data_IF_838272422948
#
_entry.id   IF_838272422948
#
_cell.length_a   1.000
_cell.length_b   1.000
_cell.length_c   1.000
_cell.angle_alpha   90.00
_cell.angle_beta   90.00
_cell.angle_gamma   90.00
#
_symmetry.space_group_name_H-M   'P 1'
#
loop_
_entity.id
_entity.type
_entity.pdbx_description
1 polymer ?
#
# COMPACT_ATOMS: atom_id res chain seq x y z
N UNK A 1 -23.93 -28.16 -24.26
CA UNK A 1 -22.59 -28.32 -23.71
C UNK A 1 -22.22 -26.88 -22.98
N UNK A 2 -22.52 -26.36 -22.20
CA UNK A 2 -22.30 -24.43 -21.42
C UNK A 2 -21.10 -24.57 -20.51
N UNK A 3 -20.15 -23.79 -21.44
CA UNK A 3 -18.71 -23.99 -20.67
C UNK A 3 -18.90 -22.60 -20.43
N UNK A 4 -19.17 -21.86 -19.25
CA UNK A 4 -19.12 -20.28 -18.57
C UNK A 4 -17.78 -20.40 -18.89
N UNK A 5 -17.29 -18.93 -19.54
CA UNK A 5 -16.20 -18.48 -19.54
C UNK A 5 -16.62 -17.04 -18.50
N UNK A 6 -16.04 -17.58 -17.43
CA UNK A 6 -15.75 -16.49 -16.50
C UNK A 6 -15.14 -15.43 -16.37
N UNK A 7 -16.45 -14.29 -16.84
CA UNK A 7 -16.08 -13.13 -17.20
C UNK A 7 -15.34 -12.07 -16.82
N UNK A 8 -13.71 -12.05 -16.83
CA UNK A 8 -12.98 -11.76 -15.82
C UNK A 8 -13.17 -10.31 -15.38
N UNK A 9 -13.88 -10.29 -14.25
CA UNK A 9 -14.53 -9.06 -13.36
C UNK A 9 -13.29 -8.49 -13.76
N UNK A 10 -13.64 -7.00 -14.42
CA UNK A 10 -12.98 -6.13 -14.39
C UNK A 10 -12.97 -4.83 -12.59
N UNK A 11 -11.50 -4.79 -12.88
CA UNK A 11 -11.43 -4.29 -11.13
C UNK A 11 -10.83 -2.58 -11.47
N UNK A 12 -11.63 -1.70 -11.05
CA UNK A 12 -10.88 -0.34 -11.29
C UNK A 12 -9.41 0.12 -9.96
N UNK A 13 -8.64 0.21 -10.85
CA UNK A 13 -7.42 0.54 -9.94
C UNK A 13 -6.94 1.69 -9.79
N UNK A 14 -7.07 2.52 -8.75
CA UNK A 14 -5.86 3.98 -8.92
C UNK A 14 -5.07 3.34 -8.28
N UNK A 15 -3.70 4.12 -8.65
CA UNK A 15 -2.46 4.74 -8.32
C UNK A 15 -2.34 6.20 -8.28
N UNK A 16 -2.27 6.06 -6.37
CA UNK A 16 -1.29 7.08 -5.73
C UNK A 16 0.02 7.27 -5.71
N UNK A 17 0.69 8.09 -6.28
CA UNK A 17 1.81 7.91 -6.67
C UNK A 17 2.65 9.50 -6.43
N UNK A 18 3.45 9.66 -5.27
CA UNK A 18 4.50 11.26 -5.78
C UNK A 18 5.86 11.01 -6.02
N UNK A 19 6.11 11.53 -6.98
CA UNK A 19 7.82 11.03 -7.39
C UNK A 19 8.43 12.55 -7.50
N UNK A 20 9.65 12.63 -7.34
CA UNK A 20 10.29 13.72 -7.87
C UNK A 20 10.32 13.68 -9.66
N UNK A 21 10.37 15.03 -10.19
CA UNK A 21 10.83 15.76 -11.27
C UNK A 21 12.03 14.72 -12.19
N UNK A 22 12.91 14.22 -11.79
CA UNK A 22 13.80 13.30 -11.98
C UNK A 22 13.40 11.90 -11.87
N UNK A 23 12.20 11.31 -11.28
CA UNK A 23 11.74 10.40 -11.16
C UNK A 23 12.02 9.35 -10.45
N UNK A 24 12.30 9.74 -8.64
CA UNK A 24 12.33 9.54 -7.56
C UNK A 24 11.17 9.34 -7.11
N UNK A 25 10.99 8.17 -6.02
CA UNK A 25 9.48 8.21 -5.74
C UNK A 25 9.98 7.59 -3.82
N UNK A 26 11.07 8.29 -3.43
CA UNK A 26 11.60 7.92 -1.92
C UNK A 26 12.99 8.45 -1.98
N UNK A 27 12.72 9.24 -0.74
CA UNK A 27 13.63 10.06 -0.20
C UNK A 27 14.39 9.76 1.31
N UNK A 28 15.91 9.88 1.73
CA UNK A 28 16.06 9.48 3.11
C UNK A 28 16.75 10.83 3.68
N UNK A 29 15.63 10.77 4.85
CA UNK A 29 15.76 12.11 5.79
C UNK A 29 15.14 13.15 5.42
N UNK A 30 14.58 12.79 4.69
CA UNK A 30 13.01 14.27 4.20
C UNK A 30 12.17 13.94 5.02
N UNK A 31 11.51 14.74 5.48
CA UNK A 31 9.84 14.71 6.26
C UNK A 31 8.97 13.94 5.05
N UNK A 32 8.24 13.54 5.76
CA UNK A 32 6.83 13.27 5.09
C UNK A 32 6.30 13.82 3.55
N UNK A 33 5.74 13.30 2.56
CA UNK A 33 5.59 14.24 1.53
C UNK A 33 6.55 15.32 0.86
N UNK A 34 7.70 15.15 1.32
CA UNK A 34 9.34 15.81 1.17
C UNK A 34 9.17 17.37 1.82
N UNK A 35 7.94 17.34 2.73
CA UNK A 35 7.45 18.62 2.81
C UNK A 35 7.29 19.81 2.30
N UNK A 36 5.91 18.77 1.02
CA UNK A 36 5.58 19.58 -0.19
C UNK A 36 3.96 19.34 0.46
N UNK A 37 3.84 19.13 1.40
CA UNK A 37 2.20 18.64 1.27
C UNK A 37 1.10 19.91 2.06
N UNK A 38 0.36 20.34 1.01
CA UNK A 38 -0.47 21.39 1.16
C UNK A 38 -1.94 21.36 1.92
N UNK A 39 -2.41 22.30 2.56
CA UNK A 39 -3.72 22.07 3.16
C UNK A 39 -4.70 21.46 2.06
N UNK A 40 -4.84 21.75 1.01
CA UNK A 40 -5.45 20.78 -0.15
C UNK A 40 -5.52 19.74 -0.65
N UNK A 41 -4.50 19.15 -0.51
CA UNK A 41 -3.64 17.67 -0.98
C UNK A 41 -3.81 16.89 0.75
N UNK A 42 -3.75 17.41 1.97
CA UNK A 42 -4.21 16.95 3.30
C UNK A 42 -5.65 16.42 3.42
N UNK A 43 -6.48 17.23 2.95
CA UNK A 43 -8.39 17.69 2.92
C UNK A 43 -8.56 16.10 1.70
N UNK A 44 -8.02 16.10 1.05
CA UNK A 44 -7.78 14.88 -0.12
C UNK A 44 -8.02 13.90 0.13
N UNK A 45 -6.45 13.65 0.75
CA UNK A 45 -6.08 12.42 1.72
C UNK A 45 -7.09 12.04 2.63
N UNK A 46 -7.36 12.81 3.53
CA UNK A 46 -8.79 12.16 4.45
C UNK A 46 -9.60 12.03 4.01
N UNK A 47 -10.34 12.67 3.04
CA UNK A 47 -11.54 12.26 2.26
C UNK A 47 -11.64 10.89 1.36
N UNK A 48 -10.27 10.48 0.59
CA UNK A 48 -10.09 9.55 0.09
C UNK A 48 -9.32 8.51 0.95
N UNK A 49 -9.52 8.67 2.29
CA UNK A 49 -9.11 7.59 3.44
C UNK A 49 -9.86 6.95 3.79
N UNK A 50 -11.52 7.44 3.92
CA UNK A 50 -12.82 7.08 4.28
C UNK A 50 -13.28 6.56 2.96
N UNK A 51 -12.98 6.01 1.61
CA UNK A 51 -13.61 5.12 0.86
C UNK A 51 -13.32 3.83 0.64
N UNK A 52 -12.73 3.47 2.08
CA UNK A 52 -12.66 1.84 2.19
C UNK A 52 -11.90 1.28 1.19
N UNK A 53 -10.89 1.93 0.56
CA UNK A 53 -10.13 1.06 -0.93
C UNK A 53 -9.21 -0.33 0.04
N UNK A 54 -9.10 -1.14 -0.71
CA UNK A 54 -8.12 -2.40 -0.60
C UNK A 54 -6.39 -2.16 -0.98
N UNK A 55 -5.75 -1.76 -0.34
CA UNK A 55 -4.28 -0.99 -0.66
C UNK A 55 -3.28 -2.54 -1.43
N UNK A 56 -2.94 -1.88 -2.59
CA UNK A 56 -2.20 -3.19 -3.42
C UNK A 56 -0.46 -2.61 -3.23
N UNK A 57 0.23 -3.43 -2.32
CA UNK A 57 1.75 -2.94 -2.14
C UNK A 57 2.39 -4.01 -2.52
N UNK A 58 3.60 -3.29 -2.93
CA UNK A 58 5.22 -4.93 -2.91
C UNK A 58 5.70 -4.55 -1.17
N UNK A 59 6.22 -5.93 -0.96
CA UNK A 59 6.85 -6.46 -0.23
C UNK A 59 7.99 -5.27 0.98
N UNK A 60 8.31 -4.55 0.15
CA UNK A 60 9.82 -3.53 0.36
C UNK A 60 8.67 -1.91 1.11
N UNK A 61 7.64 -1.53 0.31
CA UNK A 61 6.68 -0.80 0.80
C UNK A 61 5.65 -1.32 2.03
N UNK A 62 5.28 -2.27 2.27
CA UNK A 62 4.63 -2.93 3.07
C UNK A 62 5.33 -2.80 4.62
N UNK A 63 6.56 -3.39 3.88
CA UNK A 63 7.45 -3.32 5.65
C UNK A 63 7.29 -2.16 6.30
N UNK A 64 7.88 -1.09 5.20
CA UNK A 64 8.16 0.53 5.32
C UNK A 64 7.40 1.53 6.17
N UNK A 65 5.95 0.88 5.23
CA UNK A 65 4.33 1.70 6.16
C UNK A 65 4.09 1.09 7.24
N UNK A 66 4.42 -0.38 7.36
CA UNK A 66 3.81 -1.02 8.89
C UNK A 66 4.79 -0.39 9.67
N UNK A 67 5.98 -0.17 9.86
CA UNK A 67 6.97 0.44 10.93
C UNK A 67 6.12 1.37 11.04
N UNK A 68 6.14 2.67 9.87
CA UNK A 68 6.05 4.01 10.45
C UNK A 68 4.87 3.84 10.97
N UNK A 69 3.51 2.64 10.63
CA UNK A 69 2.58 2.96 10.93
C UNK A 69 2.32 2.51 12.56
N UNK A 70 3.24 1.68 13.05
CA UNK A 70 3.72 1.42 14.22
C UNK A 70 4.36 2.17 15.21
N UNK A 71 5.16 3.29 14.37
CA UNK A 71 6.10 4.56 15.48
C UNK A 71 5.00 5.39 15.57
N UNK A 72 4.08 5.57 14.49
CA UNK A 72 2.89 6.68 14.47
C UNK A 72 2.36 6.63 15.75
N UNK A 73 1.82 5.07 15.93
CA UNK A 73 0.64 4.55 17.30
C UNK A 73 1.61 4.87 18.27
N UNK A 74 2.79 4.32 18.49
CA UNK A 74 3.73 4.37 19.30
C UNK A 74 3.34 5.79 20.08
N UNK A 75 3.52 7.43 18.96
CA UNK A 75 3.52 8.52 19.33
C UNK A 75 5.67 9.28 19.27
N UNK A 76 5.78 8.22 18.38
CA UNK A 76 7.29 8.06 18.23
C UNK A 76 7.82 9.31 17.65
N UNK A 77 9.06 9.70 18.35
CA UNK A 77 9.62 11.06 17.30
C UNK A 77 9.71 10.94 16.30
N UNK A 78 9.85 11.85 15.48
CA UNK A 78 10.23 11.95 13.86
C UNK A 78 8.74 12.08 13.15
N UNK A 79 7.56 12.35 13.39
CA UNK A 79 6.49 12.66 12.78
C UNK A 79 5.72 13.85 13.27
N UNK A 80 5.48 14.73 11.73
CA UNK A 80 4.43 15.83 12.10
C UNK A 80 3.14 15.63 12.65
N UNK A 81 2.13 16.31 13.07
CA UNK A 81 1.21 15.31 14.05
C UNK A 81 0.01 15.39 12.49
N UNK A 82 -0.31 15.73 11.26
CA UNK A 82 -0.66 15.56 9.95
C UNK A 82 0.17 13.87 9.55
N UNK A 83 1.39 13.82 9.80
CA UNK A 83 2.13 12.59 9.19
C UNK A 83 1.63 11.41 9.88
N UNK A 84 1.65 11.62 11.29
CA UNK A 84 1.45 10.85 12.59
C UNK A 84 -0.06 10.27 12.66
N UNK A 85 -1.33 11.26 12.15
CA UNK A 85 -2.95 11.08 11.88
C UNK A 85 -2.71 10.48 10.59
N UNK A 86 -1.96 10.60 9.14
CA UNK A 86 -2.42 9.93 8.07
C UNK A 86 -1.72 8.74 8.59
N UNK A 87 -0.36 7.97 9.29
CA UNK A 87 0.08 7.04 9.30
C UNK A 87 -0.64 6.26 10.44
N UNK A 88 -1.23 6.72 11.35
CA UNK A 88 -2.22 6.24 12.49
C UNK A 88 -3.31 5.04 11.82
N UNK A 89 -3.42 3.57 11.92
CA UNK A 89 -4.52 2.86 12.09
C UNK A 89 -4.51 2.67 10.28
N UNK A 90 -3.15 2.70 9.60
CA UNK A 90 -2.18 2.07 8.58
C UNK A 90 -2.84 0.45 8.82
N UNK A 91 -2.42 0.26 9.73
CA UNK A 91 -2.62 -1.08 10.19
C UNK A 91 -3.83 -2.25 9.86
N UNK A 92 -4.75 -1.85 10.13
CA UNK A 92 -6.21 -1.84 10.00
C UNK A 92 -6.65 -1.68 8.89
N UNK A 93 -6.33 -1.27 7.68
CA UNK A 93 -6.65 -0.53 6.08
C UNK A 93 -6.57 -2.37 5.35
N UNK A 94 -7.30 -2.87 4.70
CA UNK A 94 -7.63 -4.24 3.96
C UNK A 94 -6.69 -3.80 3.17
N UNK A 95 -5.40 -5.11 2.79
CA UNK A 95 -4.14 -4.54 1.93
C UNK A 95 -3.66 -6.12 1.31
N UNK A 96 -3.35 -5.97 -0.11
CA UNK A 96 -2.60 -7.29 -0.60
C UNK A 96 -0.96 -6.98 -0.83
N UNK A 97 0.20 -8.02 -0.68
CA UNK A 97 1.43 -7.72 -0.41
C UNK A 97 1.73 -9.11 -1.62
N UNK A 98 2.42 -8.30 -2.51
CA UNK A 98 3.09 -9.23 -3.34
C UNK A 98 4.06 -9.36 -2.89
N UNK A 99 4.62 -10.37 -2.86
CA UNK A 99 5.72 -11.43 -2.47
C UNK A 99 6.64 -12.49 -2.65
N UNK A 100 7.55 -12.84 -2.65
CA UNK A 100 7.90 -14.27 -2.73
C UNK A 100 8.34 -14.94 -1.13
N UNK A 101 8.97 -13.54 -0.73
CA UNK A 101 9.40 -14.05 1.02
C UNK A 101 8.69 -13.42 2.11
N UNK A 102 7.37 -12.65 2.27
CA UNK A 102 6.52 -12.78 3.00
C UNK A 102 5.19 -13.79 3.00
N UNK A 103 5.50 -14.36 4.23
CA UNK A 103 4.12 -15.30 4.30
C UNK A 103 3.01 -14.33 5.28
N UNK A 104 2.00 -15.00 4.84
CA UNK A 104 0.53 -14.46 4.87
C UNK A 104 0.68 -14.76 6.69
N UNK A 105 0.58 -13.47 7.74
CA UNK A 105 -0.17 -13.39 9.19
C UNK A 105 -1.15 -14.24 9.29
N UNK A 106 -1.19 -15.33 10.22
CA UNK A 106 -1.66 -16.36 10.54
C UNK A 106 -2.77 -15.98 10.93
N UNK A 107 -3.60 -14.76 11.32
CA UNK A 107 -4.93 -13.69 11.76
C UNK A 107 -4.04 -12.29 11.44
N UNK A 108 -4.76 -11.81 10.04
CA UNK A 108 -4.96 -10.47 9.89
C UNK A 108 -5.67 -10.13 8.97
N UNK A 109 -5.90 -8.70 8.32
CA UNK A 109 -6.78 -8.22 7.06
C UNK A 109 -5.36 -8.16 6.03
N UNK A 110 -4.61 -8.56 6.32
CA UNK A 110 -3.36 -8.73 5.02
C UNK A 110 -3.78 -9.85 4.49
N UNK A 111 -3.41 -9.91 3.55
CA UNK A 111 -3.45 -10.93 2.54
C UNK A 111 -2.05 -11.46 1.36
N UNK A 112 -1.50 -12.38 1.60
CA UNK A 112 -0.07 -12.23 0.61
C UNK A 112 -0.25 -12.98 -0.41
N UNK A 113 0.44 -12.80 -1.21
CA UNK A 113 0.20 -13.20 -2.83
C UNK A 113 1.25 -13.62 -3.72
N UNK A 114 1.70 -14.67 -3.13
CA UNK A 114 2.70 -15.59 -3.59
C UNK A 114 2.38 -15.98 -4.99
N UNK A 115 3.70 -15.82 -6.22
CA UNK A 115 3.05 -15.88 -7.61
C UNK A 115 3.30 -17.77 -7.53
N UNK A 116 2.21 -18.50 -7.90
CA UNK A 116 1.55 -19.71 -7.64
C UNK A 116 2.41 -19.96 -8.79
N UNK A 117 3.01 -21.11 -8.72
CA UNK A 117 3.91 -22.14 -9.10
C UNK A 117 2.99 -23.03 -10.22
N UNK A 118 2.77 -22.32 -11.59
CA UNK A 118 2.16 -22.86 -12.75
C UNK A 118 3.26 -23.06 -13.36
N UNK A 119 4.02 -24.32 -13.27
CA UNK A 119 4.77 -25.18 -14.02
C UNK A 119 3.98 -25.62 -15.17
N UNK A 120 3.66 -24.59 -15.88
CA UNK A 120 3.02 -24.74 -17.60
C UNK A 120 4.58 -24.90 -18.43
N UNK A 121 5.32 -25.71 -18.92
CA UNK A 121 6.04 -26.01 -20.21
C UNK A 121 5.68 -24.93 -21.07
N UNK A 122 5.93 -24.22 -21.53
CA UNK A 122 6.02 -23.31 -23.03
C UNK A 122 6.42 -24.62 -24.13
N UNK A 123 5.57 -25.18 -24.78
CA UNK A 123 5.70 -25.69 -26.33
C UNK A 123 5.93 -24.68 -27.14
N UNK A 124 6.97 -24.82 -28.16
CA UNK A 124 6.87 -23.66 -28.81
C UNK A 124 6.37 -23.92 -30.16
#
# INVERSE_FOLDING_TARGET
MGGTTADASSADLMVDLIISLDGYASAEGWPGWWGLEGPEYLAWLAEEGEKGHTFLLGANTYRLMSRMSEEAEAQGPGFSEDEGAALTGLAAVPKVVFSSTLHAPSRGRTRNSSPGTRSRPWRR
#
